data_IF_872972221655
#
_entry.id   IF_872972221655
#
_cell.length_a   1.000
_cell.length_b   1.000
_cell.length_c   1.000
_cell.angle_alpha   90.00
_cell.angle_beta   90.00
_cell.angle_gamma   90.00
#
_symmetry.space_group_name_H-M   'P 1'
#
loop_
_entity.id
_entity.type
_entity.pdbx_description
1 polymer ?
#
# COMPACT_ATOMS: atom_id res chain seq x y z
N UNK A 1 2.80 0.06 102.24
CA UNK A 1 4.27 0.49 101.94
C UNK A 1 4.65 -0.43 100.65
N UNK A 2 4.21 -0.49 99.91
CA UNK A 2 4.78 -1.75 98.30
C UNK A 2 5.91 -0.92 98.01
N UNK A 3 6.76 -1.80 97.60
CA UNK A 3 7.83 -0.97 96.48
C UNK A 3 8.15 -2.42 95.63
N UNK A 4 7.84 -1.92 94.52
CA UNK A 4 7.46 -3.00 93.26
C UNK A 4 8.99 -3.96 93.07
N UNK A 5 8.22 -4.76 92.64
CA UNK A 5 9.13 -5.67 91.65
C UNK A 5 9.17 -5.76 90.00
N UNK A 6 10.13 -6.39 89.35
CA UNK A 6 10.76 -5.50 88.21
C UNK A 6 10.37 -5.09 87.02
N UNK A 7 11.08 -4.31 86.42
CA UNK A 7 10.71 -3.58 85.00
C UNK A 7 11.12 -4.88 83.81
N UNK A 8 10.20 -5.42 83.36
CA UNK A 8 10.06 -6.20 82.17
C UNK A 8 8.88 -5.25 81.29
N UNK A 9 9.09 -4.84 80.53
CA UNK A 9 8.67 -3.50 79.48
C UNK A 9 9.12 -3.96 78.06
N UNK A 10 8.30 -4.98 77.69
CA UNK A 10 8.23 -5.20 76.29
C UNK A 10 6.94 -4.76 75.59
N UNK A 11 6.77 -3.72 74.46
CA UNK A 11 5.64 -3.43 73.90
C UNK A 11 6.49 -2.16 72.61
N UNK A 12 5.60 -2.13 71.51
CA UNK A 12 5.13 -2.81 71.07
C UNK A 12 5.47 -3.12 69.30
N UNK A 13 5.10 -4.02 68.75
CA UNK A 13 5.28 -3.26 67.03
C UNK A 13 4.68 -2.36 66.33
N UNK A 14 4.85 -1.34 66.34
CA UNK A 14 4.39 -0.45 65.06
C UNK A 14 5.04 -0.48 63.98
N UNK A 15 4.38 -1.04 62.91
CA UNK A 15 4.38 -1.10 61.81
C UNK A 15 4.13 0.34 61.22
N UNK A 16 5.18 0.72 60.49
CA UNK A 16 4.75 1.67 59.98
C UNK A 16 3.86 1.45 58.23
N UNK A 17 2.94 1.91 57.61
CA UNK A 17 1.83 1.50 56.56
C UNK A 17 2.82 1.74 55.71
N UNK A 18 2.59 0.54 54.58
CA UNK A 18 3.20 0.24 53.50
C UNK A 18 3.21 1.44 52.51
N UNK A 19 4.23 2.22 51.99
CA UNK A 19 3.81 2.92 50.74
C UNK A 19 2.73 1.97 50.08
N UNK A 20 1.87 2.25 49.58
CA UNK A 20 0.65 1.77 49.00
C UNK A 20 1.31 1.79 47.16
N UNK A 21 1.16 0.50 46.38
CA UNK A 21 1.71 0.50 45.20
C UNK A 21 1.02 1.60 44.76
N UNK A 22 1.33 2.60 44.10
CA UNK A 22 0.88 3.15 42.95
C UNK A 22 0.25 2.42 42.07
N UNK A 23 -0.47 2.57 41.88
CA UNK A 23 -1.57 1.22 40.27
C UNK A 23 -1.37 1.54 39.53
N UNK A 24 -0.29 0.97 38.83
CA UNK A 24 -0.17 1.54 37.18
C UNK A 24 -1.30 1.53 36.51
N UNK A 25 -1.65 2.71 36.43
CA UNK A 25 -3.14 2.27 35.34
C UNK A 25 -2.91 2.48 33.98
N UNK A 26 -2.84 1.02 33.46
CA UNK A 26 -2.78 0.95 31.84
C UNK A 26 -3.50 2.08 31.75
N UNK A 27 -3.08 3.10 30.55
CA UNK A 27 -3.90 3.90 30.14
C UNK A 27 -4.36 3.18 28.58
N UNK A 28 -5.10 1.93 28.30
CA UNK A 28 -5.41 1.18 27.12
C UNK A 28 -6.00 2.04 26.49
N UNK A 29 -7.07 2.84 26.72
CA UNK A 29 -7.79 3.93 26.02
C UNK A 29 -7.01 4.85 24.89
N UNK A 30 -5.69 5.28 25.32
CA UNK A 30 -5.12 6.08 24.35
C UNK A 30 -4.65 5.08 23.04
N UNK A 31 -4.42 3.80 23.56
CA UNK A 31 -3.41 3.06 22.91
C UNK A 31 -4.84 2.22 21.82
N UNK A 32 -5.75 1.95 22.18
CA UNK A 32 -6.92 1.44 21.38
C UNK A 32 -7.05 2.49 20.24
N UNK A 33 -7.49 3.55 20.98
CA UNK A 33 -7.97 5.05 20.02
C UNK A 33 -7.08 5.14 19.06
N UNK A 34 -5.24 5.16 19.77
CA UNK A 34 -4.52 5.54 18.41
C UNK A 34 -4.77 4.30 17.17
N UNK A 35 -4.85 2.99 17.85
CA UNK A 35 -5.10 1.73 16.68
C UNK A 35 -6.48 1.90 15.50
N UNK A 36 -7.49 2.45 16.38
CA UNK A 36 -8.54 2.48 15.20
C UNK A 36 -7.82 3.71 14.12
N UNK A 37 -7.46 4.76 14.35
CA UNK A 37 -6.97 6.11 13.83
C UNK A 37 -6.10 5.30 12.84
N UNK A 38 -5.33 4.86 12.98
CA UNK A 38 -4.13 3.75 12.31
C UNK A 38 -4.63 3.38 11.37
N UNK A 39 -5.65 2.65 11.72
CA UNK A 39 -6.76 1.32 10.71
C UNK A 39 -7.18 2.42 9.65
N UNK A 40 -7.92 3.71 10.24
CA UNK A 40 -8.70 5.02 9.19
C UNK A 40 -7.87 5.13 8.20
N UNK A 41 -6.46 5.80 8.18
CA UNK A 41 -5.78 6.12 7.85
C UNK A 41 -4.86 5.49 6.54
N UNK A 42 -4.88 3.92 7.44
CA UNK A 42 -4.16 2.99 6.31
C UNK A 42 -5.53 2.91 5.14
N UNK A 43 -6.50 2.76 5.49
CA UNK A 43 -7.84 2.33 4.72
C UNK A 43 -7.99 3.36 3.61
N UNK A 44 -7.65 4.58 3.97
CA UNK A 44 -7.98 6.09 3.26
C UNK A 44 -6.87 6.03 2.40
N UNK A 45 -5.65 5.74 2.63
CA UNK A 45 -4.36 6.17 1.92
C UNK A 45 -4.78 5.07 0.62
N UNK A 46 -5.24 3.31 0.90
CA UNK A 46 -5.64 2.84 -0.67
C UNK A 46 -6.35 2.72 -0.84
N UNK A 47 -7.73 3.44 -0.42
CA UNK A 47 -8.30 3.83 -1.22
C UNK A 47 -8.31 4.87 -1.80
N UNK A 48 -7.89 5.97 -1.58
CA UNK A 48 -7.18 7.07 -2.31
C UNK A 48 -6.25 6.52 -3.55
N UNK A 49 -5.41 5.75 -2.98
CA UNK A 49 -4.44 5.60 -3.67
C UNK A 49 -4.63 4.41 -5.20
N UNK A 50 -5.27 3.54 -4.45
CA UNK A 50 -6.03 2.52 -5.59
C UNK A 50 -7.04 3.63 -6.62
N UNK A 51 -7.89 4.70 -5.83
CA UNK A 51 -8.42 5.00 -7.05
C UNK A 51 -7.52 6.10 -7.76
N UNK A 52 -6.90 6.46 -7.74
CA UNK A 52 -6.00 7.22 -8.18
C UNK A 52 -5.37 5.96 -9.64
N UNK A 53 -4.72 4.91 -9.25
CA UNK A 53 -4.26 3.56 -9.91
C UNK A 53 -5.35 3.54 -11.05
N UNK A 54 -6.46 3.05 -10.50
CA UNK A 54 -7.65 2.65 -11.62
C UNK A 54 -8.01 3.77 -13.18
N UNK A 55 -7.69 4.65 -12.06
CA UNK A 55 -7.91 6.31 -13.27
C UNK A 55 -6.91 6.74 -14.08
N UNK A 56 -5.63 6.45 -13.82
CA UNK A 56 -4.74 6.26 -15.19
C UNK A 56 -4.61 4.72 -16.03
N UNK A 57 -5.32 3.58 -15.47
CA UNK A 57 -5.66 2.65 -16.31
C UNK A 57 -6.78 3.00 -17.36
N UNK A 58 -7.60 3.83 -17.05
CA UNK A 58 -7.82 4.50 -18.51
C UNK A 58 -6.59 5.11 -19.62
N UNK A 59 -5.64 5.04 -20.29
CA UNK A 59 -4.95 4.93 -21.30
C UNK A 59 -6.45 4.89 -22.20
N UNK A 60 -6.34 6.35 -22.72
CA UNK A 60 -6.78 6.63 -24.26
C UNK A 60 -6.26 5.68 -25.06
N UNK A 61 -7.28 4.80 -25.44
CA UNK A 61 -7.03 3.99 -26.52
C UNK A 61 -6.77 5.07 -27.45
N UNK A 62 -5.75 5.61 -27.54
CA UNK A 62 -5.27 5.95 -28.45
C UNK A 62 -5.40 5.42 -30.35
N UNK A 63 -5.84 5.86 -30.71
CA UNK A 63 -6.59 5.97 -31.96
C UNK A 63 -5.56 4.62 -32.48
N UNK A 64 -6.01 3.52 -32.75
CA UNK A 64 -4.87 2.71 -33.07
C UNK A 64 -4.56 2.88 -34.61
N UNK A 65 -3.16 3.74 -34.92
CA UNK A 65 -2.98 4.04 -35.55
C UNK A 65 -2.53 3.06 -36.84
N UNK A 66 -3.01 3.23 -37.74
CA UNK A 66 -3.89 2.54 -38.93
C UNK A 66 -2.48 1.92 -40.00
N UNK A 67 -1.38 2.12 -39.60
CA UNK A 67 -0.70 1.82 -39.94
C UNK A 67 -0.01 0.46 -39.36
N UNK A 68 -0.35 0.83 -37.50
CA UNK A 68 0.41 -0.02 -36.64
C UNK A 68 -0.98 -1.34 -36.97
N UNK A 69 -2.08 -0.97 -36.86
CA UNK A 69 -3.58 -2.13 -36.93
C UNK A 69 -2.84 -3.11 -38.07
N UNK A 70 -2.97 -2.61 -39.07
CA UNK A 70 -2.51 -3.15 -40.34
C UNK A 70 -0.97 -4.16 -40.10
N UNK A 71 0.07 -3.78 -39.90
CA UNK A 71 0.59 -4.43 -39.84
C UNK A 71 0.48 -5.71 -38.63
N UNK A 72 0.09 -5.45 -37.82
CA UNK A 72 -0.95 -6.64 -36.86
C UNK A 72 -1.70 -7.69 -37.28
N UNK A 73 -2.02 -7.50 -38.63
CA UNK A 73 -3.33 -7.62 -39.29
C UNK A 73 -2.59 -9.33 -40.25
N UNK A 74 -1.02 -9.50 -39.92
CA UNK A 74 -0.58 -10.61 -40.82
C UNK A 74 -1.58 -11.84 -39.73
N UNK A 75 -0.99 -12.96 -40.75
CA UNK A 75 -1.60 -14.86 -40.53
C UNK A 75 -0.80 -15.08 -39.70
N UNK A 76 -1.41 -16.14 -39.38
CA UNK A 76 -0.34 -17.16 -38.29
C UNK A 76 -0.28 -18.67 -38.70
N UNK A 77 -0.54 -18.69 -40.45
CA UNK A 77 -0.08 -19.57 -40.66
C UNK A 77 1.40 -19.76 -41.01
N UNK A 78 1.95 -21.82 -40.67
CA UNK A 78 3.15 -21.54 -41.24
C UNK A 78 3.38 -22.29 -42.35
N UNK A 79 2.61 -22.31 -43.43
CA UNK A 79 2.31 -22.61 -44.74
C UNK A 79 2.89 -21.62 -46.03
N UNK A 80 3.87 -21.77 -46.59
CA UNK A 80 5.16 -21.23 -47.27
C UNK A 80 3.92 -20.05 -48.08
N UNK A 81 2.79 -20.48 -48.95
CA UNK A 81 2.31 -19.97 -50.01
C UNK A 81 1.34 -19.06 -49.21
N UNK A 82 1.14 -18.72 -47.38
CA UNK A 82 0.02 -17.82 -46.56
C UNK A 82 1.23 -16.92 -46.71
N UNK A 83 2.69 -17.34 -46.04
CA UNK A 83 3.51 -15.96 -45.63
C UNK A 83 3.85 -15.13 -47.03
N UNK A 84 3.92 -15.96 -48.32
CA UNK A 84 3.96 -14.63 -49.56
C UNK A 84 2.97 -14.12 -49.64
N UNK A 85 1.64 -14.76 -49.26
CA UNK A 85 0.27 -13.43 -49.51
C UNK A 85 0.38 -12.64 -48.41
N UNK A 86 0.94 -12.75 -47.36
CA UNK A 86 0.74 -11.86 -45.44
C UNK A 86 2.37 -11.20 -46.25
N UNK A 87 3.56 -11.18 -46.86
CA UNK A 87 4.54 -10.34 -47.18
C UNK A 87 3.97 -9.41 -48.50
N UNK A 88 3.31 -10.12 -48.84
CA UNK A 88 2.52 -8.98 -50.30
C UNK A 88 1.87 -8.19 -49.89
N UNK A 89 0.39 -8.82 -48.97
CA UNK A 89 -0.11 -7.31 -47.87
C UNK A 89 0.58 -6.91 -46.95
N UNK A 90 1.61 -7.08 -46.72
CA UNK A 90 2.37 -6.05 -45.87
C UNK A 90 2.67 -4.37 -46.48
N UNK A 91 1.73 -3.68 -46.14
CA UNK A 91 2.37 -2.15 -46.47
C UNK A 91 2.84 -1.35 -45.75
N UNK A 92 3.95 -1.25 -46.49
CA UNK A 92 4.96 -0.06 -45.90
C UNK A 92 4.82 1.20 -46.03
N UNK A 93 4.04 1.37 -47.02
CA UNK A 93 3.70 3.07 -47.91
C UNK A 93 3.03 4.15 -46.72
N UNK A 94 4.23 4.71 -45.91
CA UNK A 94 3.91 5.84 -45.11
C UNK A 94 3.98 5.71 -44.20
N UNK A 95 4.75 4.46 -43.65
CA UNK A 95 5.58 3.83 -42.02
C UNK A 95 6.94 5.35 -42.13
N UNK A 96 7.66 6.08 -43.19
CA UNK A 96 8.26 6.96 -43.13
C UNK A 96 7.88 8.55 -42.69
N UNK A 97 6.69 8.44 -43.22
CA UNK A 97 5.62 9.71 -42.38
C UNK A 97 5.33 9.54 -41.29
N UNK A 98 4.89 8.24 -40.39
CA UNK A 98 4.86 8.31 -39.22
C UNK A 98 6.25 8.15 -38.47
N UNK A 99 7.08 7.68 -38.63
CA UNK A 99 8.40 7.80 -38.40
C UNK A 99 9.04 9.58 -37.90
N UNK A 100 8.19 10.19 -39.17
CA UNK A 100 8.64 11.78 -38.83
C UNK A 100 7.66 12.40 -38.51
N UNK A 101 6.39 12.13 -37.79
CA UNK A 101 5.67 12.75 -37.05
C UNK A 101 5.76 12.16 -35.92
N UNK A 102 6.69 11.14 -35.35
CA UNK A 102 6.93 10.94 -34.28
C UNK A 102 8.30 11.59 -33.75
N UNK A 103 9.03 11.88 -34.85
CA UNK A 103 10.17 12.14 -34.44
C UNK A 103 10.07 13.95 -33.66
N UNK A 104 9.13 14.67 -34.75
CA UNK A 104 8.46 15.83 -34.96
C UNK A 104 7.84 16.22 -33.18
N UNK A 105 7.55 14.94 -32.43
CA UNK A 105 6.78 15.34 -30.90
C UNK A 105 7.59 14.96 -29.80
N UNK A 106 9.20 14.74 -30.41
CA UNK A 106 10.13 14.76 -28.97
C UNK A 106 10.82 16.24 -29.07
#
# INVERSE_FOLDING_TARGET
MDMQQPVGQSAPAGGMPGTSPSGEKSSAGPVIGSIIVIVILIVGAIYFWGAKLSREEAVPAGEADQTTAALRAQGSSDEVGAIESDLDATELEGLDADFSELEAQL
#
